data_IF_086974860317
#
_entry.id   IF_086974860317
#
_cell.length_a   1.000
_cell.length_b   1.000
_cell.length_c   1.000
_cell.angle_alpha   90.00
_cell.angle_beta   90.00
_cell.angle_gamma   90.00
#
_symmetry.space_group_name_H-M   'P 1'
#
loop_
_entity.id
_entity.type
_entity.pdbx_description
1 polymer ?
#
# COMPACT_ATOMS: atom_id res chain seq x y z
N UNK A 1 -21.00 14.01 -26.39
CA UNK A 1 -20.85 13.76 -24.66
C UNK A 1 -19.78 12.72 -24.54
N UNK A 2 -19.30 12.13 -25.17
CA UNK A 2 -17.77 11.14 -25.25
C UNK A 2 -17.00 11.61 -24.86
N UNK A 3 -16.55 13.03 -24.84
CA UNK A 3 -15.56 14.18 -24.21
C UNK A 3 -15.43 14.37 -23.00
N UNK A 4 -16.62 14.53 -22.77
CA UNK A 4 -17.21 15.29 -21.03
C UNK A 4 -16.92 13.97 -20.08
N UNK A 5 -17.05 12.92 -20.32
CA UNK A 5 -16.95 11.71 -19.74
C UNK A 5 -15.21 11.65 -19.45
N UNK A 6 -14.45 11.49 -20.26
CA UNK A 6 -13.34 11.66 -20.56
C UNK A 6 -12.33 12.82 -19.64
N UNK A 7 -12.71 13.96 -19.66
CA UNK A 7 -12.55 14.93 -18.92
C UNK A 7 -12.96 14.75 -17.25
N UNK A 8 -13.85 14.65 -17.26
CA UNK A 8 -13.87 13.77 -15.65
C UNK A 8 -13.44 13.26 -15.18
N UNK A 9 -13.10 11.92 -16.02
CA UNK A 9 -12.02 10.62 -15.61
C UNK A 9 -10.65 11.45 -15.16
N UNK A 10 -9.99 12.12 -16.19
CA UNK A 10 -9.10 12.57 -15.75
C UNK A 10 -8.82 13.59 -14.94
N UNK A 11 -9.95 13.98 -14.70
CA UNK A 11 -10.00 15.24 -13.31
C UNK A 11 -10.11 13.89 -12.07
N UNK A 12 -10.84 13.35 -12.21
CA UNK A 12 -10.99 12.00 -11.14
C UNK A 12 -9.58 11.05 -10.74
N UNK A 13 -8.88 10.76 -11.87
CA UNK A 13 -7.67 10.45 -11.87
C UNK A 13 -6.23 10.97 -11.31
N UNK A 14 -6.68 12.67 -11.76
CA UNK A 14 -6.11 13.31 -10.61
C UNK A 14 -6.00 13.18 -9.57
N UNK A 15 -6.80 13.70 -9.24
CA UNK A 15 -7.22 13.84 -7.50
C UNK A 15 -7.20 12.34 -6.76
N UNK A 16 -7.38 10.61 -7.56
CA UNK A 16 -6.81 9.64 -7.39
C UNK A 16 -5.32 9.37 -6.78
N UNK A 17 -4.54 10.12 -8.10
CA UNK A 17 -3.23 10.08 -7.65
C UNK A 17 -2.52 11.26 -6.90
N UNK A 18 -3.03 11.81 -6.66
CA UNK A 18 -2.89 12.98 -5.69
C UNK A 18 -3.17 12.56 -3.97
N UNK A 19 -4.09 11.80 -4.21
CA UNK A 19 -4.63 11.30 -2.71
C UNK A 19 -3.79 9.94 -2.30
N UNK A 20 -3.36 9.38 -3.40
CA UNK A 20 -2.41 7.72 -3.17
C UNK A 20 -0.87 8.60 -2.95
N UNK A 21 -0.44 9.33 -3.42
CA UNK A 21 0.87 9.48 -3.50
C UNK A 21 0.78 10.50 -1.88
N UNK A 22 -0.33 11.16 -1.16
CA UNK A 22 0.00 11.30 0.05
C UNK A 22 -0.22 10.16 0.72
N UNK A 23 -1.14 8.94 0.55
CA UNK A 23 -1.31 7.87 1.86
C UNK A 23 -0.01 6.59 2.10
N UNK A 24 0.25 7.18 0.04
CA UNK A 24 1.89 6.25 0.36
C UNK A 24 2.84 6.48 1.41
N UNK A 25 2.84 8.17 1.39
CA UNK A 25 3.55 8.44 2.43
C UNK A 25 3.07 8.78 3.89
N UNK A 26 1.95 8.41 4.23
CA UNK A 26 1.64 8.06 5.84
C UNK A 26 2.06 6.47 5.67
N UNK A 27 1.63 5.41 4.67
CA UNK A 27 2.40 4.20 4.55
C UNK A 27 3.66 4.23 5.11
N UNK A 28 4.74 5.23 4.73
CA UNK A 28 6.21 5.35 4.57
C UNK A 28 5.90 5.56 6.14
N UNK A 29 5.49 6.40 6.61
CA UNK A 29 5.55 7.08 7.73
C UNK A 29 5.37 6.52 9.09
N UNK A 30 3.89 5.63 8.73
CA UNK A 30 3.64 4.87 9.76
C UNK A 30 4.70 3.34 9.89
N UNK A 31 5.33 2.78 8.73
CA UNK A 31 5.91 1.82 8.66
C UNK A 31 7.17 2.01 8.88
N UNK A 32 7.57 2.72 8.65
CA UNK A 32 9.16 3.70 9.90
C UNK A 32 8.86 3.78 11.57
N UNK A 33 7.53 4.44 11.98
CA UNK A 33 7.04 3.79 13.43
C UNK A 33 6.77 2.70 14.14
N UNK A 34 6.51 1.32 13.14
CA UNK A 34 6.01 0.63 13.94
C UNK A 34 7.70 -0.15 14.01
N UNK A 35 8.91 -0.09 13.37
CA UNK A 35 9.77 -0.32 13.44
C UNK A 35 10.85 0.48 14.39
N UNK A 36 10.69 1.45 14.74
CA UNK A 36 11.20 2.49 15.75
C UNK A 36 10.58 2.25 16.76
N UNK A 37 8.64 1.80 16.79
CA UNK A 37 8.40 1.47 18.34
C UNK A 37 8.36 -0.30 18.77
N UNK A 38 9.38 -0.64 18.32
CA UNK A 38 9.08 -2.12 17.96
C UNK A 38 8.21 -2.60 18.38
N UNK A 39 6.98 -1.98 17.53
CA UNK A 39 6.28 -2.79 17.23
C UNK A 39 5.38 -3.94 15.87
N UNK A 40 6.64 -3.75 15.33
CA UNK A 40 6.79 -5.41 14.34
C UNK A 40 6.01 -6.57 14.82
N UNK A 41 6.30 -6.92 15.78
CA UNK A 41 4.89 -8.15 16.26
C UNK A 41 3.75 -8.07 17.06
N UNK A 42 3.51 -6.58 17.60
CA UNK A 42 2.23 -6.14 17.86
C UNK A 42 1.39 -6.75 17.41
N UNK A 43 1.00 -7.66 16.25
CA UNK A 43 -0.50 -8.49 15.54
C UNK A 43 0.05 -9.85 15.99
N UNK A 44 1.41 -9.91 16.39
CA UNK A 44 2.14 -11.40 16.09
C UNK A 44 2.03 -11.87 14.67
N UNK A 45 2.40 -13.30 14.26
CA UNK A 45 2.75 -14.11 13.72
C UNK A 45 1.47 -14.00 12.77
N UNK A 46 0.64 -13.02 12.62
CA UNK A 46 -0.51 -13.93 11.70
C UNK A 46 -0.55 -12.27 11.33
N UNK A 47 -0.97 -13.08 9.59
CA UNK A 47 -1.35 -12.38 8.34
C UNK A 47 -2.41 -12.86 7.62
N UNK A 48 -3.47 -11.98 7.03
CA UNK A 48 -3.67 -10.37 6.71
C UNK A 48 -4.06 -10.18 8.55
N UNK A 49 -5.19 -10.64 9.01
CA UNK A 49 -5.82 -10.74 10.04
C UNK A 49 -4.84 -10.51 11.43
N UNK A 50 -4.42 -9.62 12.51
CA UNK A 50 -4.27 -9.57 13.54
C UNK A 50 -4.98 -10.32 14.60
N UNK A 51 -4.05 -10.20 15.19
CA UNK A 51 -4.87 -12.31 16.03
C UNK A 51 -6.38 -12.61 15.79
N UNK A 52 -6.07 -13.00 14.55
CA UNK A 52 -7.25 -13.76 13.72
C UNK A 52 -8.39 -12.77 13.73
N UNK A 53 -8.44 -11.74 13.66
CA UNK A 53 -9.59 -10.65 14.01
C UNK A 53 -9.02 -9.39 13.08
N UNK A 54 -9.95 -8.73 12.41
CA UNK A 54 -10.20 -7.86 11.29
C UNK A 54 -10.27 -6.54 12.14
N UNK A 55 -10.59 -6.16 13.49
CA UNK A 55 -10.55 -5.24 14.74
C UNK A 55 -9.80 -5.94 15.57
N UNK A 56 -8.39 -5.94 16.35
CA UNK A 56 -8.20 -6.84 17.40
C UNK A 56 -8.15 -5.85 18.26
N UNK A 57 -7.92 -5.92 19.82
CA UNK A 57 -7.98 -5.71 20.92
C UNK A 57 -7.06 -4.37 20.58
N UNK A 58 -6.87 -3.05 20.73
CA UNK A 58 -6.04 -1.84 20.54
C UNK A 58 -5.01 -1.69 21.91
N UNK A 59 -4.48 -3.12 22.14
CA UNK A 59 -2.81 -2.35 22.88
C UNK A 59 -1.71 -1.45 22.26
N UNK A 60 -1.22 -0.77 22.45
CA UNK A 60 -0.21 0.22 21.93
C UNK A 60 0.13 0.08 21.00
N UNK A 61 1.29 -1.26 21.12
CA UNK A 61 1.67 -2.11 19.75
C UNK A 61 0.86 -2.05 18.87
N UNK A 62 -0.19 -3.63 19.16
CA UNK A 62 -1.14 -3.86 18.22
C UNK A 62 -1.92 -2.52 17.19
N UNK A 63 -2.13 -1.51 18.37
CA UNK A 63 -2.78 -0.59 17.01
C UNK A 63 -2.10 0.09 16.05
N UNK A 64 -0.53 0.23 16.35
CA UNK A 64 0.89 1.16 15.69
C UNK A 64 0.96 -0.26 14.72
N UNK A 65 1.12 -1.39 14.58
CA UNK A 65 1.32 -2.65 13.68
C UNK A 65 -0.26 -2.30 12.69
N UNK A 66 -1.22 -2.46 13.16
CA UNK A 66 -2.18 -3.12 12.85
C UNK A 66 -3.31 -1.28 11.78
N UNK A 67 -3.01 0.07 12.26
CA UNK A 67 -2.57 1.03 11.32
C UNK A 67 -1.75 1.08 10.47
N UNK A 68 -0.50 0.40 10.29
CA UNK A 68 0.25 0.33 9.00
C UNK A 68 -0.34 -0.45 7.92
N UNK A 69 -0.78 -1.73 8.99
CA UNK A 69 -1.49 -2.73 7.58
C UNK A 69 -2.67 -2.17 7.15
N UNK A 70 -3.42 -0.91 7.82
CA UNK A 70 -4.95 -0.69 7.19
C UNK A 70 -4.43 0.53 6.26
N UNK A 71 -3.75 1.06 6.58
CA UNK A 71 -3.55 2.47 5.45
C UNK A 71 -2.34 1.56 4.47
N UNK A 72 -1.83 0.31 3.95
CA UNK A 72 -1.59 -0.20 3.06
C UNK A 72 -2.73 -1.08 2.40
N UNK A 73 -3.35 -1.65 2.79
CA UNK A 73 -4.89 -2.36 2.53
C UNK A 73 -5.29 -0.91 1.73
N UNK A 74 -5.91 0.55 2.34
CA UNK A 74 -6.47 1.50 1.80
C UNK A 74 -5.58 2.09 0.65
N UNK A 75 -3.83 2.08 0.66
CA UNK A 75 -3.62 2.31 -0.68
C UNK A 75 -3.61 1.46 -2.12
N UNK A 76 -3.56 0.00 -1.70
CA UNK A 76 -4.03 -1.02 -2.32
C UNK A 76 -5.27 -0.70 -3.20
N UNK A 77 -6.23 -0.09 -2.40
CA UNK A 77 -7.68 0.19 -3.03
C UNK A 77 -7.60 1.27 -3.49
N UNK A 78 -6.86 2.15 -3.53
CA UNK A 78 -6.28 3.59 -4.19
C UNK A 78 -5.54 3.40 -5.79
N UNK A 79 -4.61 2.42 -5.62
CA UNK A 79 -3.37 2.41 -6.55
C UNK A 79 -4.59 1.22 -7.35
N UNK A 80 -5.35 0.42 -7.55
CA UNK A 80 -6.02 -0.31 -8.33
C UNK A 80 -6.96 -0.15 -9.63
N UNK A 81 -7.93 0.70 -8.70
CA UNK A 81 -8.53 1.85 -9.56
C UNK A 81 -7.81 2.77 -10.48
N UNK A 82 -7.01 3.49 -9.30
CA UNK A 82 -5.80 4.55 -10.82
C UNK A 82 -5.03 3.78 -12.13
N UNK A 83 -4.68 2.88 -11.61
CA UNK A 83 -4.21 1.91 -12.93
C UNK A 83 -4.85 1.81 -13.43
N UNK A 84 -5.75 1.23 -13.31
CA UNK A 84 -7.41 0.53 -14.42
C UNK A 84 -7.59 1.70 -15.08
N UNK A 85 -7.88 3.14 -14.39
CA UNK A 85 -8.54 4.11 -15.25
C UNK A 85 -7.04 4.57 -16.24
N UNK A 86 -5.45 4.61 -15.52
CA UNK A 86 -4.28 4.98 -16.29
C UNK A 86 -4.55 3.89 -17.70
N UNK A 87 -4.35 2.56 -17.64
CA UNK A 87 -4.69 2.00 -18.93
C UNK A 87 -5.82 2.21 -19.34
N UNK A 88 -7.17 2.30 -19.24
CA UNK A 88 -8.15 2.71 -20.34
C UNK A 88 -8.19 4.27 -20.91
N UNK A 89 -7.43 4.97 -20.28
CA UNK A 89 -7.20 6.37 -21.42
C UNK A 89 -5.88 6.79 -21.88
N UNK A 90 -4.33 5.75 -21.02
CA UNK A 90 -3.33 5.89 -21.59
C UNK A 90 -2.57 4.44 -21.82
N UNK A 91 -3.34 3.87 -22.31
CA UNK A 91 -2.85 2.08 -22.78
C UNK A 91 -1.87 2.85 -24.44
N UNK A 92 -1.91 3.82 -25.23
CA UNK A 92 -0.84 3.98 -26.32
C UNK A 92 0.22 4.75 -25.51
N UNK A 93 0.64 5.29 -24.52
CA UNK A 93 1.56 5.79 -23.70
C UNK A 93 2.48 4.88 -23.20
N UNK A 94 3.51 4.39 -24.01
CA UNK A 94 4.53 2.96 -23.17
C UNK A 94 4.53 3.71 -21.71
N UNK A 95 5.33 4.94 -21.65
CA UNK A 95 5.77 5.46 -20.08
C UNK A 95 4.66 5.06 -19.21
N UNK A 96 3.49 5.39 -19.64
CA UNK A 96 2.47 5.66 -18.36
C UNK A 96 2.00 4.25 -17.94
N UNK A 97 2.22 3.31 -19.21
CA UNK A 97 1.86 2.33 -18.76
C UNK A 97 2.99 1.62 -18.34
N UNK A 98 4.13 1.23 -18.59
CA UNK A 98 5.12 1.13 -17.73
C UNK A 98 5.13 1.20 -16.26
N UNK A 99 5.12 2.63 -15.79
CA UNK A 99 5.04 3.26 -14.57
C UNK A 99 3.36 2.45 -13.52
N UNK A 100 2.39 2.41 -14.56
CA UNK A 100 1.48 2.27 -13.94
C UNK A 100 1.35 0.79 -13.46
N UNK A 101 2.09 -0.10 -14.09
CA UNK A 101 2.29 -1.48 -14.38
C UNK A 101 3.43 -2.05 -13.45
N UNK A 102 4.49 -1.23 -13.26
CA UNK A 102 5.55 -1.05 -11.88
C UNK A 102 4.85 -0.77 -10.81
N UNK A 103 3.72 0.08 -10.55
CA UNK A 103 2.79 0.59 -9.59
C UNK A 103 2.77 -0.61 -8.85
N UNK A 104 1.56 -1.32 -9.58
CA UNK A 104 0.73 -2.32 -9.19
C UNK A 104 1.83 -3.04 -8.87
N UNK A 105 2.68 -3.90 -9.25
CA UNK A 105 4.02 -4.79 -9.30
C UNK A 105 4.34 -4.49 -7.60
N UNK A 106 5.05 -3.62 -7.47
CA UNK A 106 5.34 -3.09 -6.58
C UNK A 106 4.16 -3.15 -4.74
N UNK A 107 3.10 -2.29 -5.14
CA UNK A 107 2.19 -2.77 -4.03
C UNK A 107 2.08 -4.57 -3.71
N UNK A 108 2.51 -5.37 -4.43
CA UNK A 108 1.85 -6.37 -4.14
C UNK A 108 3.39 -7.09 -3.74
N UNK A 109 4.46 -6.68 -4.27
CA UNK A 109 5.89 -7.14 -4.00
C UNK A 109 5.84 -6.98 -1.93
N UNK A 110 5.32 -5.51 -1.60
CA UNK A 110 5.35 -4.60 -0.86
C UNK A 110 4.90 -5.42 0.29
N UNK A 111 3.42 -5.97 -0.12
CA UNK A 111 2.61 -6.73 0.84
C UNK A 111 2.91 -7.85 1.20
N UNK A 112 3.71 -8.69 -0.02
CA UNK A 112 4.51 -9.46 0.52
C UNK A 112 5.66 -9.64 1.43
N UNK A 113 6.43 -9.02 1.38
CA UNK A 113 8.14 -8.73 1.95
C UNK A 113 7.35 -8.14 3.33
N UNK A 114 5.96 -7.29 3.72
CA UNK A 114 5.73 -6.91 5.01
C UNK A 114 5.10 -8.37 5.58
N UNK A 115 4.01 -8.85 4.50
CA UNK A 115 3.90 -10.68 5.32
C UNK A 115 4.75 -11.23 5.90
N UNK A 116 6.25 -11.50 4.95
CA UNK A 116 7.26 -12.06 5.30
C UNK A 116 7.51 -11.92 6.75
N UNK A 117 8.27 -10.57 6.57
CA UNK A 117 8.39 -9.79 7.81
C UNK A 117 7.98 -9.97 9.43
N UNK A 118 6.81 -10.23 8.89
CA UNK A 118 5.49 -10.52 10.04
C UNK A 118 5.72 -12.37 10.87
N UNK A 119 5.42 -12.83 9.18
CA UNK A 119 5.49 -14.23 9.72
C UNK A 119 6.80 -14.81 9.83
N UNK A 120 7.54 -14.65 9.56
CA UNK A 120 8.73 -15.30 9.64
C UNK A 120 9.64 -14.30 10.89
N UNK A 121 11.30 -15.34 11.10
CA UNK A 121 12.23 -14.63 11.77
C UNK A 121 12.53 -13.46 10.86
N UNK A 122 12.25 -12.01 11.32
CA UNK A 122 12.67 -11.35 11.07
C UNK A 122 14.17 -11.04 10.57
N UNK A 123 14.45 -10.67 9.34
CA UNK A 123 15.60 -10.90 8.40
C UNK A 123 15.85 -9.21 7.97
N UNK A 124 17.38 -8.65 8.65
CA UNK A 124 17.35 -7.32 8.47
C UNK A 124 17.54 -6.99 6.71
N UNK A 125 17.57 -8.05 5.96
CA UNK A 125 17.59 -7.82 4.43
C UNK A 125 16.34 -7.76 3.79
N UNK A 126 15.34 -8.32 4.36
CA UNK A 126 13.70 -8.03 4.14
C UNK A 126 12.93 -6.83 4.35
N UNK A 127 13.70 -6.48 5.59
CA UNK A 127 13.25 -5.00 6.04
C UNK A 127 13.97 -4.22 5.37
N UNK A 128 15.21 -4.62 5.14
CA UNK A 128 15.58 -3.12 4.10
C UNK A 128 15.05 -3.17 2.61
N UNK A 129 14.76 -4.73 2.26
CA UNK A 129 14.33 -4.68 1.00
C UNK A 129 12.45 -4.27 0.63
N UNK A 130 12.04 -4.28 2.20
CA UNK A 130 10.59 -3.73 2.12
C UNK A 130 10.76 -2.53 2.17
N UNK A 131 11.55 -1.51 2.63
CA UNK A 131 11.91 -0.17 2.86
C UNK A 131 11.94 0.51 1.26
N UNK A 132 13.12 -0.21 0.72
CA UNK A 132 13.89 0.32 -0.55
C UNK A 132 12.83 -0.23 -1.71
N UNK A 133 11.94 -1.49 -1.92
CA UNK A 133 11.27 -1.69 -3.67
C UNK A 133 9.68 -1.10 -3.50
#
# INVERSE_FOLDING_TARGET
MMNQGKQQMKKALRILGVVATFGMFFVLVTGATVTNTGSEQGCGRSWPLCHGKLIPQMAAATAIEWSHRADAAMETLLILPLAAGVFWLYRSRREVVVLASTMVAFVFVQAGLGAWAVMYPQEAGILALHFGV
#
